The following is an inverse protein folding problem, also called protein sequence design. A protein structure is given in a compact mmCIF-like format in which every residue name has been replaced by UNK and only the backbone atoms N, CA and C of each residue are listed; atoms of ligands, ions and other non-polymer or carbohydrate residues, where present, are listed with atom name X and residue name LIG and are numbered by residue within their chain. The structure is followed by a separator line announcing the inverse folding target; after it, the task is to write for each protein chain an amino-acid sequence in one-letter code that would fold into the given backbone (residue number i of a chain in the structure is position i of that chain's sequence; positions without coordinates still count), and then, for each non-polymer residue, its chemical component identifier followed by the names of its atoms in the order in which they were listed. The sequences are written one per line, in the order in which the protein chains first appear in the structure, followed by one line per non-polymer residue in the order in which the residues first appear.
data_IF_657573791455
#
_entry.id   IF_657573791455
#
_cell.length_a   1.000
_cell.length_b   1.000
_cell.length_c   1.000
_cell.angle_alpha   90.00
_cell.angle_beta   90.00
_cell.angle_gamma   90.00
#
_symmetry.space_group_name_H-M   'P 1'
#
loop_
_entity.id
_entity.type
_entity.pdbx_description
1 polymer ?
#
# COMPACT_ATOMS: atom_id res chain seq x y z
N UNK A 1 3.06 -24.27 11.71
CA UNK A 1 3.69 -23.38 12.39
C UNK A 1 3.55 -21.97 12.04
N UNK A 2 3.58 -20.70 12.42
CA UNK A 2 3.65 -19.59 11.77
C UNK A 2 4.73 -18.90 10.82
N UNK A 3 4.90 -18.71 9.51
CA UNK A 3 5.90 -18.04 8.46
C UNK A 3 6.82 -17.20 9.40
N UNK A 4 8.21 -17.26 9.07
CA UNK A 4 9.10 -16.41 9.88
C UNK A 4 9.34 -15.30 8.96
N UNK A 5 8.74 -15.64 7.92
CA UNK A 5 9.24 -14.34 6.94
C UNK A 5 7.77 -13.69 6.44
N UNK A 6 6.97 -14.40 6.31
CA UNK A 6 5.79 -13.29 6.68
C UNK A 6 5.81 -12.14 7.99
N UNK A 7 6.09 -12.90 9.44
CA UNK A 7 6.24 -12.16 10.58
C UNK A 7 7.21 -11.15 10.14
N UNK A 8 8.31 -11.30 9.70
CA UNK A 8 9.51 -10.22 9.58
C UNK A 8 9.00 -9.03 8.82
N UNK A 9 7.93 -9.67 7.59
CA UNK A 9 7.57 -8.60 6.79
C UNK A 9 6.85 -7.49 7.65
N UNK A 10 5.80 -8.14 8.51
CA UNK A 10 4.29 -7.54 9.06
C UNK A 10 5.59 -6.67 9.97
N UNK A 11 6.96 -7.13 10.73
CA UNK A 11 7.15 -6.22 11.31
C UNK A 11 7.92 -4.71 11.11
N UNK A 12 8.45 -5.31 9.55
CA UNK A 12 9.27 -4.13 9.07
C UNK A 12 8.64 -3.37 8.21
N UNK A 13 7.14 -3.56 8.22
CA UNK A 13 6.26 -2.22 7.88
C UNK A 13 5.39 -2.10 9.05
N UNK A 14 5.78 -1.77 10.15
CA UNK A 14 5.33 -1.47 11.89
C UNK A 14 4.00 -2.30 12.06
N UNK A 15 3.52 -3.27 11.72
CA UNK A 15 2.54 -4.42 11.76
C UNK A 15 2.83 -6.06 12.70
N UNK A 16 2.04 -5.95 13.73
CA UNK A 16 1.79 -7.36 14.31
C UNK A 16 0.86 -8.29 13.92
N UNK A 17 0.32 -8.20 12.99
CA UNK A 17 -0.84 -9.00 12.78
C UNK A 17 -1.59 -8.96 11.38
N UNK A 18 -2.05 -9.99 11.14
CA UNK A 18 -2.58 -9.70 9.81
C UNK A 18 -4.47 -9.40 10.22
N UNK A 19 -4.96 -8.53 9.37
CA UNK A 19 -5.11 -8.90 8.17
C UNK A 19 -4.35 -7.57 7.51
N UNK A 20 -3.25 -7.04 6.48
CA UNK A 20 -2.50 -6.55 6.26
C UNK A 20 -2.18 -6.64 4.36
N UNK A 21 -2.63 -4.78 4.21
CA UNK A 21 -3.46 -4.97 2.51
C UNK A 21 -2.14 -4.30 2.08
N UNK A 22 -1.75 -4.12 1.33
CA UNK A 22 -0.81 -3.14 0.56
C UNK A 22 -1.02 -3.53 -0.93
N UNK A 23 -0.44 -2.40 -2.05
CA UNK A 23 -0.78 -2.16 -3.52
C UNK A 23 0.59 -1.84 -3.91
N UNK A 24 1.72 -2.84 -4.55
CA UNK A 24 2.47 -2.19 -5.17
C UNK A 24 2.46 -1.86 -6.46
N UNK A 25 3.13 -1.10 -7.24
CA UNK A 25 3.22 -0.54 -8.40
C UNK A 25 4.58 0.41 -8.89
N UNK A 26 4.42 0.22 -10.41
CA UNK A 26 5.95 1.49 -10.17
C UNK A 26 5.55 2.93 -10.07
N UNK A 27 4.53 3.05 -9.77
CA UNK A 27 4.19 4.55 -8.94
C UNK A 27 3.97 4.74 -7.32
N UNK A 28 3.75 2.90 -6.91
CA UNK A 28 4.45 3.38 -5.70
C UNK A 28 5.15 1.61 -5.36
N UNK A 29 6.84 1.91 -5.40
CA UNK A 29 7.60 1.17 -5.16
C UNK A 29 7.71 1.03 -3.55
N UNK A 30 7.29 1.62 -2.78
CA UNK A 30 7.38 1.52 -1.18
C UNK A 30 6.03 1.47 -0.55
N UNK A 31 4.77 0.93 -1.90
CA UNK A 31 3.75 0.31 -1.44
C UNK A 31 2.86 1.22 -0.57
N UNK A 32 1.17 1.11 -1.29
CA UNK A 32 0.19 2.17 -0.62
C UNK A 32 -0.78 0.97 0.13
N UNK A 33 -0.79 1.60 1.78
CA UNK A 33 -1.44 0.39 2.52
C UNK A 33 -2.63 0.36 2.04
N UNK A 34 -3.85 -0.07 2.23
CA UNK A 34 -4.77 -0.12 2.38
C UNK A 34 -6.09 -0.52 3.83
N UNK A 35 -7.00 0.10 3.93
CA UNK A 35 -7.69 -0.19 5.42
C UNK A 35 -7.82 -2.21 5.60
N UNK A 36 -8.08 -2.58 6.56
CA UNK A 36 -8.39 -3.75 7.34
C UNK A 36 -9.84 -4.46 6.02
N UNK A 37 -11.09 -3.46 6.17
CA UNK A 37 -12.07 -3.41 5.50
C UNK A 37 -11.91 -2.70 3.74
N UNK A 38 -12.04 -3.92 3.07
CA UNK A 38 -11.91 -3.34 1.58
C UNK A 38 -12.80 -2.74 1.26
N UNK A 39 -12.67 -2.01 0.17
CA UNK A 39 -13.61 -1.28 -0.32
C UNK A 39 -13.26 -1.63 -2.09
N UNK A 40 -13.93 -1.77 -2.88
CA UNK A 40 -13.94 -1.81 -3.90
C UNK A 40 -13.18 -0.41 -4.68
N UNK A 41 -13.98 0.81 -4.25
CA UNK A 41 -13.40 1.71 -4.62
C UNK A 41 -11.88 1.96 -4.33
N UNK A 42 -11.49 1.99 -3.26
CA UNK A 42 -10.35 2.02 -2.17
C UNK A 42 -9.74 1.10 -2.89
N UNK A 43 -9.45 -0.29 -3.38
CA UNK A 43 -8.61 -0.49 -4.26
C UNK A 43 -8.51 -0.49 -5.35
N UNK A 44 -9.34 -0.06 -6.06
CA UNK A 44 -8.99 0.74 -7.53
C UNK A 44 -8.34 1.84 -7.84
N UNK A 45 -8.56 2.77 -6.67
CA UNK A 45 -7.61 3.66 -6.53
C UNK A 45 -6.52 3.71 -5.89
N UNK A 46 -6.15 2.71 -4.98
CA UNK A 46 -5.08 2.45 -4.73
C UNK A 46 -4.12 1.68 -6.11
N UNK A 47 -4.74 0.73 -6.99
CA UNK A 47 -4.15 0.26 -8.53
C UNK A 47 -3.89 1.50 -9.26
N UNK A 48 -4.54 2.53 -9.61
CA UNK A 48 -4.26 3.39 -10.56
C UNK A 48 -3.16 4.32 -9.75
N UNK A 49 -2.93 4.47 -8.41
CA UNK A 49 -2.13 5.10 -7.81
C UNK A 49 -0.80 4.51 -8.23
N UNK A 50 -0.92 3.20 -8.02
CA UNK A 50 0.58 2.28 -8.04
C UNK A 50 0.88 2.21 -9.40
N UNK A 51 0.15 2.20 -10.18
CA UNK A 51 0.26 2.01 -12.05
C UNK A 51 1.62 3.08 -12.50
N UNK A 52 0.86 4.10 -12.26
CA UNK A 52 1.32 5.91 -12.92
C UNK A 52 2.59 6.17 -12.12
N UNK A 53 4.17 6.08 -12.95
CA UNK A 53 5.35 6.43 -12.73
C UNK A 53 5.23 7.29 -11.65
N UNK A 54 6.39 7.35 -10.94
CA UNK A 54 6.65 7.86 -9.23
C UNK A 54 6.58 9.85 -9.79
N UNK A 55 6.40 10.07 -10.84
CA UNK A 55 6.17 11.76 -11.44
C UNK A 55 4.56 12.41 -11.10
N UNK A 56 4.05 11.61 -10.82
CA UNK A 56 2.39 12.18 -10.73
C UNK A 56 1.93 12.71 -9.26
N UNK A 57 2.97 12.10 -8.11
CA UNK A 57 2.25 12.15 -6.97
C UNK A 57 2.75 13.76 -6.50
N UNK A 58 3.42 14.55 -7.24
CA UNK A 58 4.01 16.25 -6.72
C UNK A 58 2.90 17.15 -6.95
N UNK A 59 1.98 16.73 -7.43
CA UNK A 59 0.50 17.75 -8.00
C UNK A 59 -0.69 17.90 -6.77
N UNK A 60 -0.77 16.69 -5.91
CA UNK A 60 -1.78 16.97 -4.84
C UNK A 60 -1.45 17.53 -3.69
N UNK A 61 -0.19 18.42 -3.51
CA UNK A 61 0.23 18.96 -2.28
C UNK A 61 -0.16 20.29 -2.53
N UNK A 62 -0.44 20.71 -3.70
CA UNK A 62 -0.69 22.23 -4.13
C UNK A 62 -2.44 22.67 -3.86
N UNK A 63 -3.23 21.95 -3.01
CA UNK A 63 -4.70 22.11 -3.26
C UNK A 63 -4.93 22.42 -1.39
N UNK A 64 -4.26 22.44 -0.62
CA UNK A 64 -4.67 22.97 0.89
C UNK A 64 -4.20 24.09 1.34
#
# INVERSE_FOLDING_TARGET
KQSEYVTNYLQSHNRFGVPFNVVYGPGAPAGIQLPVILSTQGVLAAIERASTAPTASVEQAIKQ
#
